data_IF_040521164819
#
_entry.id   IF_040521164819
#
_cell.length_a   1.000
_cell.length_b   1.000
_cell.length_c   1.000
_cell.angle_alpha   90.00
_cell.angle_beta   90.00
_cell.angle_gamma   90.00
#
_symmetry.space_group_name_H-M   'P 1'
#
loop_
_entity.id
_entity.type
_entity.pdbx_description
1 polymer ?
#
# COMPACT_ATOMS: atom_id res chain seq x y z
N UNK A 1 -2.54 -3.73 -25.29
CA UNK A 1 -2.86 -2.74 -23.90
C UNK A 1 -2.10 -3.61 -22.27
N UNK A 2 -1.59 -2.64 -21.81
CA UNK A 2 -1.26 -3.43 -20.76
C UNK A 2 -1.89 -3.11 -19.96
N UNK A 3 -2.13 -3.63 -19.14
CA UNK A 3 -3.44 -4.04 -17.68
C UNK A 3 -2.72 -4.23 -16.92
N UNK A 4 -0.92 -3.89 -16.54
CA UNK A 4 -0.56 -3.79 -15.50
C UNK A 4 0.51 -2.87 -15.58
N UNK A 5 0.25 -1.72 -16.63
CA UNK A 5 1.01 -1.02 -16.65
C UNK A 5 0.73 -0.18 -15.11
N UNK A 6 1.68 0.62 -14.25
CA UNK A 6 1.74 1.60 -13.16
C UNK A 6 0.79 2.56 -13.64
N UNK A 7 0.76 3.25 -14.65
CA UNK A 7 -0.44 3.99 -14.66
C UNK A 7 -1.53 3.95 -14.25
N UNK A 8 -2.34 2.26 -14.88
CA UNK A 8 -3.67 1.93 -14.90
C UNK A 8 -3.29 1.47 -13.19
N UNK A 9 -2.26 0.79 -13.07
CA UNK A 9 -2.26 0.82 -11.18
C UNK A 9 -2.93 1.51 -9.94
N UNK A 10 -2.11 2.67 -10.50
CA UNK A 10 -2.35 4.34 -9.59
C UNK A 10 -3.65 4.32 -9.70
N UNK A 11 -4.27 4.70 -11.30
CA UNK A 11 -5.61 4.67 -11.22
C UNK A 11 -6.50 4.15 -10.59
N UNK A 12 -6.91 2.61 -10.91
CA UNK A 12 -7.67 1.39 -9.99
C UNK A 12 -7.31 1.52 -8.49
N UNK A 13 -5.82 1.76 -8.50
CA UNK A 13 -5.73 2.28 -6.75
C UNK A 13 -6.53 3.79 -6.24
N UNK A 14 -6.79 4.36 -6.85
CA UNK A 14 -7.09 5.77 -6.36
C UNK A 14 -8.53 5.59 -6.50
N UNK A 15 -9.17 4.77 -7.11
CA UNK A 15 -10.78 4.33 -7.74
C UNK A 15 -11.36 3.73 -6.51
N UNK A 16 -10.60 2.76 -6.21
CA UNK A 16 -10.73 2.03 -4.65
C UNK A 16 -10.81 2.60 -3.59
N UNK A 17 -9.74 3.82 -3.44
CA UNK A 17 -10.00 4.34 -2.37
C UNK A 17 -10.84 5.37 -2.09
N UNK A 18 -11.45 5.85 -3.29
CA UNK A 18 -12.53 6.81 -2.85
C UNK A 18 -13.91 6.07 -2.63
N UNK A 19 -14.10 4.84 -3.49
CA UNK A 19 -15.48 3.36 -2.62
C UNK A 19 -15.15 3.93 -1.55
N UNK A 20 -13.81 3.57 -0.69
CA UNK A 20 -13.34 3.29 0.82
C UNK A 20 -13.66 4.68 1.35
N UNK A 21 -13.86 5.76 0.66
CA UNK A 21 -13.77 7.16 1.21
C UNK A 21 -15.50 7.33 1.71
N UNK A 22 -16.28 6.88 0.59
CA UNK A 22 -17.50 6.71 -0.03
C UNK A 22 -18.31 6.08 1.95
N UNK A 23 -17.45 4.98 1.88
CA UNK A 23 -18.47 4.03 2.76
C UNK A 23 -17.75 4.44 4.00
N UNK A 24 -16.71 5.37 4.34
CA UNK A 24 -16.25 5.96 5.90
C UNK A 24 -17.16 7.00 5.95
N UNK A 25 -18.00 8.13 4.70
CA UNK A 25 -19.03 8.89 5.00
C UNK A 25 -20.15 8.63 5.52
N UNK A 26 -20.24 6.95 4.83
CA UNK A 26 -21.63 6.65 5.21
C UNK A 26 -21.60 5.73 6.37
N UNK A 27 -20.87 5.70 7.12
CA UNK A 27 -20.48 4.75 8.58
C UNK A 27 -20.76 5.65 9.30
N UNK A 28 -19.40 6.60 9.19
CA UNK A 28 -19.08 8.00 10.17
C UNK A 28 -18.97 9.31 10.22
N UNK A 29 -19.93 9.42 9.11
CA UNK A 29 -19.93 10.65 8.45
C UNK A 29 -18.68 11.56 8.29
N UNK A 30 -17.68 11.04 8.13
CA UNK A 30 -16.63 11.86 7.48
C UNK A 30 -15.38 10.61 6.98
N UNK A 31 -14.80 11.01 6.18
CA UNK A 31 -13.78 10.30 4.92
C UNK A 31 -12.82 10.18 6.48
N UNK A 32 -11.74 8.73 6.62
CA UNK A 32 -10.43 8.87 6.88
C UNK A 32 -9.63 9.79 6.53
N UNK A 33 -8.75 10.58 7.77
CA UNK A 33 -7.68 12.05 7.07
C UNK A 33 -6.83 11.26 7.14
N UNK A 34 -5.60 11.78 6.41
CA UNK A 34 -4.59 11.32 5.89
C UNK A 34 -3.30 11.07 7.00
N UNK A 35 -3.77 10.98 8.07
CA UNK A 35 -3.17 10.79 9.33
C UNK A 35 -3.55 9.01 9.28
N UNK A 36 -4.84 9.12 9.68
CA UNK A 36 -5.27 7.80 9.52
C UNK A 36 -5.06 6.40 8.81
N UNK A 37 -5.04 7.15 7.12
CA UNK A 37 -4.54 6.11 6.40
C UNK A 37 -2.67 5.78 6.50
N UNK A 38 -1.99 7.25 7.20
CA UNK A 38 -0.62 6.40 7.40
C UNK A 38 -0.62 5.09 8.46
N UNK A 39 -1.54 5.46 9.71
CA UNK A 39 -1.63 4.46 10.65
C UNK A 39 -2.22 3.20 10.60
N UNK A 40 -3.21 3.38 9.13
CA UNK A 40 -3.31 1.91 8.73
C UNK A 40 -2.23 1.05 7.92
N UNK A 41 -1.67 2.51 7.09
CA UNK A 41 -0.21 1.73 6.26
C UNK A 41 0.80 1.25 7.42
N UNK A 42 1.02 1.66 8.41
CA UNK A 42 2.05 1.42 9.59
C UNK A 42 1.52 -0.23 10.02
N UNK A 43 0.17 -0.34 10.18
CA UNK A 43 -0.52 -1.55 10.74
C UNK A 43 -0.03 -2.45 10.04
N UNK A 44 -0.63 -2.26 8.37
CA UNK A 44 0.14 -3.50 7.79
C UNK A 44 1.49 -3.98 7.29
N UNK A 45 2.06 -3.13 7.32
CA UNK A 45 3.52 -2.96 7.28
C UNK A 45 3.71 -4.04 8.43
N UNK A 46 3.75 -3.55 9.58
CA UNK A 46 3.57 -4.67 10.64
C UNK A 46 2.77 -6.17 10.52
N UNK A 47 2.27 -6.40 9.70
CA UNK A 47 1.36 -7.99 9.55
C UNK A 47 2.43 -8.03 8.41
N UNK A 48 2.79 -7.42 7.66
CA UNK A 48 3.94 -8.25 6.80
C UNK A 48 5.13 -8.62 7.40
N UNK A 49 5.21 -7.76 8.47
CA UNK A 49 6.73 -8.22 9.01
C UNK A 49 5.99 -9.62 9.74
N UNK A 50 5.02 -9.28 10.61
CA UNK A 50 4.36 -10.66 11.37
C UNK A 50 4.49 -12.07 10.52
N UNK A 51 3.71 -11.94 9.36
CA UNK A 51 3.69 -12.63 8.36
C UNK A 51 5.12 -13.45 7.68
N UNK A 52 5.58 -12.80 7.57
CA UNK A 52 7.03 -13.10 7.16
C UNK A 52 7.71 -14.20 8.31
N UNK A 53 7.98 -13.62 9.41
CA UNK A 53 8.76 -14.71 10.58
C UNK A 53 7.61 -15.66 10.86
N UNK A 54 6.13 -16.02 10.40
CA UNK A 54 5.53 -17.22 10.71
C UNK A 54 6.09 -18.20 9.34
N UNK A 55 6.55 -17.65 7.87
CA UNK A 55 7.23 -18.29 6.88
C UNK A 55 8.58 -18.85 6.89
N UNK A 56 9.36 -17.90 8.04
CA UNK A 56 10.37 -18.32 8.43
C UNK A 56 10.29 -19.29 9.66
N UNK A 57 9.02 -19.70 9.70
CA UNK A 57 8.88 -20.62 11.21
C UNK A 57 9.07 -20.31 12.56
N UNK A 58 9.81 -18.90 12.59
CA UNK A 58 9.86 -18.43 13.90
C UNK A 58 8.78 -18.39 15.18
N UNK A 59 7.26 -17.55 14.32
CA UNK A 59 6.44 -17.63 15.14
C UNK A 59 5.57 -17.98 14.15
N UNK A 60 5.23 -18.75 14.01
CA UNK A 60 3.16 -19.93 13.38
C UNK A 60 2.27 -18.87 13.48
N UNK A 61 2.09 -18.96 12.75
CA UNK A 61 0.23 -18.31 12.47
C UNK A 61 -0.05 -19.09 11.01
N UNK A 62 -1.89 -19.24 11.37
CA UNK A 62 -2.51 -19.98 10.59
C UNK A 62 -2.30 -18.99 9.29
N UNK A 63 -2.94 -19.94 8.24
CA UNK A 63 -2.99 -18.76 6.96
C UNK A 63 -2.16 -17.80 6.12
N UNK A 64 -0.99 -18.28 6.97
CA UNK A 64 0.13 -16.77 6.94
C UNK A 64 0.82 -16.39 5.44
N UNK A 65 0.47 -17.68 4.85
CA UNK A 65 1.15 -17.76 3.47
C UNK A 65 0.23 -16.34 2.52
N UNK A 66 -0.97 -16.91 2.39
CA UNK A 66 -2.01 -16.13 1.75
C UNK A 66 -2.35 -14.82 2.44
N UNK A 67 -2.20 -14.52 3.80
CA UNK A 67 -1.81 -13.28 4.23
C UNK A 67 -0.94 -12.35 4.00
N UNK A 68 0.36 -12.90 3.74
CA UNK A 68 1.75 -12.04 3.51
C UNK A 68 1.21 -11.86 2.07
N UNK A 69 0.75 -12.63 1.14
CA UNK A 69 0.47 -11.94 -0.14
C UNK A 69 -0.28 -11.33 0.01
N UNK A 70 -1.21 -11.37 0.30
CA UNK A 70 -2.42 -9.78 0.62
C UNK A 70 -1.92 -8.71 1.12
N UNK A 71 -1.21 -9.30 2.32
CA UNK A 71 -0.44 -7.38 2.75
C UNK A 71 0.78 -7.03 2.21
N UNK A 72 1.40 -7.83 1.07
CA UNK A 72 2.60 -7.70 0.62
C UNK A 72 1.87 -6.40 -0.23
N UNK A 73 0.88 -6.71 -1.69
CA UNK A 73 -0.31 -6.13 -2.32
C UNK A 73 -0.31 -4.75 -1.77
N UNK A 74 -1.68 -5.42 -0.88
CA UNK A 74 -2.20 -3.94 0.07
C UNK A 74 -0.67 -3.17 0.70
N UNK A 75 -0.06 -3.17 1.00
CA UNK A 75 1.33 -2.25 1.58
C UNK A 75 1.47 -1.16 0.60
N UNK A 76 1.80 -2.08 -1.06
CA UNK A 76 2.02 -1.01 -1.82
C UNK A 76 0.58 -0.06 -2.53
N UNK A 77 -0.37 -0.67 -2.34
CA UNK A 77 -1.47 0.12 -2.22
C UNK A 77 -1.83 1.35 -1.67
N UNK A 78 -1.29 1.19 -0.09
CA UNK A 78 -1.35 2.12 1.14
C UNK A 78 -0.26 3.09 0.58
N UNK A 79 0.71 3.31 -0.16
CA UNK A 79 2.30 3.66 -0.62
C UNK A 79 1.37 4.54 -1.70
N UNK A 80 0.59 4.05 -2.61
CA UNK A 80 0.10 4.93 -4.12
C UNK A 80 -1.00 5.78 -3.08
N UNK A 81 -1.82 5.64 -2.24
CA UNK A 81 -2.61 6.47 -1.77
C UNK A 81 -1.97 7.56 -1.22
N UNK A 82 -0.91 7.02 -0.05
CA UNK A 82 -0.57 7.98 0.88
C UNK A 82 0.73 9.31 -0.59
N UNK A 83 0.87 8.58 -1.32
CA UNK A 83 1.67 9.94 -1.87
C UNK A 83 0.83 10.58 -2.83
N UNK A 84 -0.60 9.74 -3.39
CA UNK A 84 -1.63 10.84 -3.98
C UNK A 84 -1.86 11.63 -2.90
N UNK A 85 -2.51 11.18 -1.64
CA UNK A 85 -2.86 12.52 -0.60
C UNK A 85 -1.94 13.91 -0.47
N UNK A 86 -0.65 13.19 -0.33
CA UNK A 86 0.42 14.30 -0.36
C UNK A 86 0.83 14.47 -1.30
N UNK A 87 0.04 14.93 -2.29
CA UNK A 87 0.78 15.19 -3.85
C UNK A 87 2.03 14.78 -4.34
N UNK A 88 2.67 13.65 -4.15
CA UNK A 88 3.39 13.25 -4.68
C UNK A 88 3.20 12.29 -6.18
N UNK A 89 4.22 12.27 -6.40
CA UNK A 89 3.85 11.58 -8.08
C UNK A 89 4.83 10.20 -7.52
N UNK A 90 4.14 8.97 -7.62
CA UNK A 90 5.33 7.60 -6.95
C UNK A 90 5.53 7.46 -8.03
N UNK A 91 5.11 7.28 -8.91
CA UNK A 91 5.85 6.81 -10.32
C UNK A 91 7.47 7.61 -10.42
N UNK A 92 7.10 8.76 -10.55
CA UNK A 92 8.43 9.85 -10.85
C UNK A 92 9.20 9.53 -9.08
N UNK A 93 8.94 9.46 -8.09
CA UNK A 93 9.27 9.09 -6.54
C UNK A 93 10.69 7.89 -6.67
N UNK A 94 9.50 6.97 -7.48
CA UNK A 94 10.29 5.65 -7.08
C UNK A 94 11.22 5.61 -8.54
N UNK A 95 11.14 6.06 -9.79
CA UNK A 95 11.91 6.35 -10.89
C UNK A 95 13.30 7.10 -10.46
N UNK A 96 13.28 8.23 -9.51
CA UNK A 96 14.56 8.91 -8.98
C UNK A 96 15.23 8.09 -7.86
N UNK A 97 14.85 7.58 -7.30
CA UNK A 97 15.34 6.99 -6.27
C UNK A 97 16.10 5.62 -6.92
N UNK A 98 15.29 4.98 -7.66
CA UNK A 98 16.00 3.53 -8.77
C UNK A 98 17.64 4.13 -9.33
N UNK A 99 17.07 5.30 -9.94
CA UNK A 99 18.45 6.10 -10.64
C UNK A 99 19.03 6.60 -10.09
N UNK A 100 19.47 7.40 -8.97
CA UNK A 100 20.11 7.48 -7.99
C UNK A 100 20.71 6.53 -7.30
N UNK A 101 20.26 5.80 -6.81
CA UNK A 101 20.33 4.33 -6.12
C UNK A 101 21.77 3.97 -6.60
N UNK A 102 21.32 3.57 -8.24
CA UNK A 102 21.92 2.26 -9.20
C UNK A 102 23.07 3.57 -9.42
N UNK A 103 23.44 4.44 -9.67
CA UNK A 103 24.31 5.36 -9.70
C UNK A 103 25.46 5.08 -8.41
N UNK A 104 25.36 4.82 -7.42
CA UNK A 104 25.85 5.04 -6.34
C UNK A 104 26.87 3.18 -6.39
N UNK A 105 25.94 2.43 -6.99
CA UNK A 105 26.53 1.51 -6.72
C UNK A 105 27.30 0.84 -8.74
#
# INVERSE_FOLDING_TARGET
>A
METNNFDIIIKRSLEIREKYHQLEIKSNGTQWTLEEDALAYLTDAGLVGRNVMSHEKTWLKKDSAEELEHKLAENIWWLIILADRTGIDIKEALEQFLTKTENIF
#
